data_IF_069711433005
#
_entry.id   IF_069711433005
#
_cell.length_a   1.000
_cell.length_b   1.000
_cell.length_c   1.000
_cell.angle_alpha   90.00
_cell.angle_beta   90.00
_cell.angle_gamma   90.00
#
_symmetry.space_group_name_H-M   'P 1'
#
loop_
_entity.id
_entity.type
_entity.pdbx_description
1 polymer ?
#
# COMPACT_ATOMS: atom_id res chain seq x y z
N UNK A 1 11.74 -24.46 8.62
CA UNK A 1 10.60 -24.27 8.34
C UNK A 1 9.81 -23.40 7.73
N UNK A 2 9.86 -24.51 6.16
CA UNK A 2 9.64 -24.10 4.87
C UNK A 2 7.90 -23.66 4.41
N UNK A 3 7.21 -24.34 5.52
CA UNK A 3 5.62 -23.91 5.53
C UNK A 3 5.06 -22.76 5.49
N UNK A 4 5.85 -21.45 6.55
CA UNK A 4 5.33 -20.64 6.56
C UNK A 4 5.32 -19.64 5.45
N UNK A 5 6.79 -19.54 5.12
CA UNK A 5 7.01 -19.04 3.47
C UNK A 5 5.96 -19.63 2.64
N UNK A 6 5.62 -20.81 2.18
CA UNK A 6 5.08 -21.34 1.35
C UNK A 6 3.45 -20.60 1.69
N UNK A 7 3.20 -21.17 2.80
CA UNK A 7 1.68 -20.90 3.28
C UNK A 7 1.66 -18.94 2.65
N UNK A 8 2.50 -18.17 3.26
CA UNK A 8 2.68 -16.98 2.53
C UNK A 8 2.51 -16.55 1.01
N UNK A 9 3.20 -16.97 0.14
CA UNK A 9 3.01 -17.54 -1.08
C UNK A 9 2.00 -17.62 -1.12
N UNK A 10 1.40 -18.66 -1.46
CA UNK A 10 -0.13 -19.37 -1.66
C UNK A 10 -0.48 -18.05 -1.50
N UNK A 11 -1.29 -17.71 -0.35
CA UNK A 11 -1.85 -16.41 0.08
C UNK A 11 -1.53 -15.15 -0.48
N UNK A 12 -0.43 -14.87 -0.91
CA UNK A 12 -0.23 -13.92 -1.94
C UNK A 12 -0.63 -13.81 -2.99
N UNK A 13 -0.14 -14.93 -3.79
CA UNK A 13 -0.73 -15.39 -4.68
C UNK A 13 -2.34 -15.38 -5.42
N UNK A 14 -2.99 -15.87 -4.09
CA UNK A 14 -4.68 -15.68 -4.25
C UNK A 14 -5.01 -14.29 -4.10
N UNK A 15 -4.31 -13.42 -3.14
CA UNK A 15 -4.67 -12.13 -2.98
C UNK A 15 -4.41 -11.33 -4.59
N UNK A 16 -3.47 -11.63 -5.14
CA UNK A 16 -2.99 -11.16 -6.64
C UNK A 16 -4.01 -11.60 -7.60
N UNK A 17 -4.00 -12.44 -7.97
CA UNK A 17 -5.56 -13.23 -8.63
C UNK A 17 -6.40 -12.11 -8.58
N UNK A 18 -7.10 -12.46 -7.08
CA UNK A 18 -8.47 -11.86 -7.01
C UNK A 18 -8.41 -9.94 -7.06
N UNK A 19 -7.41 -9.39 -7.26
CA UNK A 19 -6.99 -8.57 -7.36
C UNK A 19 -7.00 -8.08 -8.54
N UNK A 20 -6.36 -8.58 -9.66
CA UNK A 20 -6.49 -8.78 -11.02
C UNK A 20 -8.12 -9.05 -11.95
N UNK A 21 -8.19 -9.84 -10.97
CA UNK A 21 -9.91 -10.30 -11.60
C UNK A 21 -10.70 -8.64 -11.09
N UNK A 22 -10.40 -8.35 -10.21
CA UNK A 22 -10.96 -7.06 -9.74
C UNK A 22 -10.87 -6.14 -10.70
N UNK A 23 -9.51 -5.71 -11.34
CA UNK A 23 -8.88 -4.94 -12.24
C UNK A 23 -9.66 -5.35 -13.45
N UNK A 24 -9.78 -6.28 -13.83
CA UNK A 24 -10.74 -6.53 -15.72
C UNK A 24 -11.90 -6.08 -15.16
N UNK A 25 -12.50 -6.17 -14.46
CA UNK A 25 -14.04 -6.10 -14.20
C UNK A 25 -13.93 -4.24 -14.07
N UNK A 26 -13.36 -3.68 -12.76
CA UNK A 26 -13.49 -2.00 -12.70
C UNK A 26 -12.63 -1.10 -13.43
N UNK A 27 -11.77 -1.90 -13.90
CA UNK A 27 -10.38 -1.11 -14.55
C UNK A 27 -9.86 0.20 -14.04
N UNK A 28 -9.49 -0.20 -12.64
CA UNK A 28 -8.88 0.80 -11.84
C UNK A 28 -7.18 0.36 -11.51
N UNK A 29 -6.81 1.57 -12.25
CA UNK A 29 -5.13 0.98 -12.10
C UNK A 29 -4.42 1.02 -10.76
N UNK A 30 -5.06 1.22 -9.87
CA UNK A 30 -4.44 0.80 -8.53
C UNK A 30 -4.45 -0.73 -8.29
N UNK A 31 -5.62 -1.47 -8.82
CA UNK A 31 -5.88 -2.37 -8.34
C UNK A 31 -4.66 -3.45 -9.09
N UNK A 32 -4.29 -3.47 -10.27
CA UNK A 32 -3.59 -3.87 -10.97
C UNK A 32 -1.94 -3.77 -10.69
N UNK A 33 -1.96 -2.57 -9.94
CA UNK A 33 -0.39 -2.42 -9.91
C UNK A 33 -0.36 -2.78 -8.50
N UNK A 34 -1.74 -3.02 -7.53
CA UNK A 34 -1.33 -4.07 -6.04
C UNK A 34 -1.34 -5.70 -6.55
N UNK A 35 -1.89 -5.96 -7.67
CA UNK A 35 -1.93 -7.29 -7.98
C UNK A 35 -0.39 -7.75 -8.54
N UNK A 36 0.22 -7.07 -9.06
CA UNK A 36 1.61 -7.00 -10.14
C UNK A 36 2.29 -6.62 -8.51
N UNK A 37 2.37 -6.16 -7.10
CA UNK A 37 2.86 -5.99 -6.12
C UNK A 37 2.68 -7.35 -5.07
N UNK A 38 1.72 -8.07 -5.29
CA UNK A 38 1.19 -8.78 -4.30
C UNK A 38 1.97 -10.23 -5.11
N UNK A 39 1.75 -10.23 -6.65
CA UNK A 39 2.86 -11.35 -6.99
C UNK A 39 3.95 -11.10 -6.78
N UNK A 40 4.44 -10.37 -6.77
CA UNK A 40 6.27 -9.91 -6.14
C UNK A 40 6.08 -10.98 -5.29
N UNK A 41 5.59 -10.18 -4.25
CA UNK A 41 5.51 -10.36 -2.96
C UNK A 41 5.21 -12.44 -2.62
N UNK A 42 4.53 -12.56 -3.37
CA UNK A 42 4.34 -14.29 -3.70
C UNK A 42 5.03 -15.31 -4.56
N UNK A 43 6.06 -14.66 -4.76
CA UNK A 43 7.24 -15.27 -5.66
C UNK A 43 8.24 -14.73 -4.90
N UNK A 44 8.53 -13.91 -3.89
CA UNK A 44 9.86 -13.78 -3.04
C UNK A 44 9.22 -14.65 -2.14
N UNK A 45 7.92 -14.87 -1.69
CA UNK A 45 8.16 -15.73 -0.53
C UNK A 45 7.80 -17.15 -0.80
N UNK A 46 7.64 -17.61 -2.11
CA UNK A 46 7.92 -19.11 -2.75
C UNK A 46 9.39 -18.84 -2.99
N UNK A 47 10.51 -18.11 -3.21
CA UNK A 47 11.50 -18.54 -3.55
C UNK A 47 12.06 -18.59 -1.79
N UNK A 48 11.88 -18.20 -0.76
CA UNK A 48 12.01 -18.55 0.39
C UNK A 48 11.69 -19.76 0.76
N UNK A 49 10.66 -20.37 0.55
CA UNK A 49 9.75 -21.57 0.40
C UNK A 49 10.49 -22.96 -0.10
N UNK A 50 10.94 -22.93 -1.08
CA UNK A 50 11.69 -23.76 -2.03
C UNK A 50 13.24 -23.49 -1.49
N UNK A 51 13.70 -22.36 -1.00
CA UNK A 51 14.83 -22.44 -0.69
C UNK A 51 15.24 -23.02 0.73
N UNK A 52 14.30 -22.87 1.47
CA UNK A 52 14.00 -23.90 2.81
C UNK A 52 13.74 -25.26 2.97
N UNK A 53 13.28 -25.60 1.71
CA UNK A 53 12.83 -27.13 1.45
C UNK A 53 14.03 -28.07 0.73
N UNK A 54 14.40 -27.20 -0.47
CA UNK A 54 15.20 -27.67 -1.32
C UNK A 54 16.68 -27.52 -1.63
N UNK A 55 17.33 -26.28 -0.96
CA UNK A 55 18.40 -25.98 -0.90
C UNK A 55 18.85 -24.48 -1.63
N UNK A 56 19.26 -23.38 -1.56
CA UNK A 56 19.11 -21.99 -2.17
C UNK A 56 20.32 -22.70 -3.70
N UNK A 57 19.78 -21.78 -4.39
CA UNK A 57 20.71 -21.61 -5.70
C UNK A 57 20.65 -20.54 -6.40
N UNK A 58 21.84 -19.26 -7.16
CA UNK A 58 21.72 -18.57 -8.08
C UNK A 58 20.39 -17.70 -8.22
N UNK A 59 19.90 -18.76 -9.04
CA UNK A 59 18.80 -18.32 -9.92
C UNK A 59 17.45 -18.02 -8.76
N UNK A 60 17.31 -18.83 -7.52
CA UNK A 60 15.91 -18.31 -6.46
C UNK A 60 16.85 -17.25 -5.56
N UNK A 61 17.89 -17.41 -5.49
CA UNK A 61 18.67 -15.78 -4.66
C UNK A 61 18.25 -14.47 -5.68
N UNK A 62 18.72 -14.64 -7.11
CA UNK A 62 18.04 -13.26 -7.57
C UNK A 62 17.10 -13.14 -7.59
N UNK A 63 16.18 -14.39 -8.18
CA UNK A 63 14.48 -14.19 -7.99
C UNK A 63 14.05 -13.02 -7.01
N UNK A 64 14.54 -14.23 -5.30
CA UNK A 64 14.43 -13.39 -4.41
C UNK A 64 14.24 -12.00 -3.89
N UNK A 65 15.40 -11.52 -4.43
CA UNK A 65 16.25 -10.45 -3.54
C UNK A 65 15.03 -9.62 -4.79
N UNK A 66 15.28 -9.35 -5.91
CA UNK A 66 14.23 -8.74 -7.10
C UNK A 66 12.97 -8.01 -6.47
N UNK A 67 12.26 -9.30 -6.64
CA UNK A 67 11.03 -9.47 -5.90
C UNK A 67 10.95 -9.10 -4.75
N UNK A 68 11.15 -9.79 -4.20
CA UNK A 68 10.68 -9.16 -2.78
C UNK A 68 11.78 -8.26 -1.90
N UNK A 69 12.68 -7.99 -2.04
CA UNK A 69 14.10 -7.16 -1.10
C UNK A 69 14.01 -5.82 -2.43
N UNK A 70 13.40 -5.60 -3.52
CA UNK A 70 13.80 -4.32 -4.20
C UNK A 70 12.20 -4.01 -4.25
N UNK A 71 11.65 -4.81 -5.42
CA UNK A 71 10.31 -4.53 -5.91
C UNK A 71 9.11 -4.45 -5.24
N UNK A 72 9.00 -5.35 -4.53
CA UNK A 72 7.18 -5.35 -3.79
C UNK A 72 7.15 -4.40 -3.05
N UNK A 73 7.78 -3.57 -2.31
CA UNK A 73 7.35 -2.28 -0.99
C UNK A 73 6.93 -1.43 -2.25
N UNK A 74 7.56 -1.27 -3.36
CA UNK A 74 7.88 0.03 -4.13
C UNK A 74 6.23 -0.04 -5.53
N UNK A 75 6.24 -1.52 -5.73
CA UNK A 75 5.01 -1.53 -6.26
C UNK A 75 3.77 -1.58 -5.33
N UNK A 76 3.84 -1.82 -4.10
CA UNK A 76 2.50 -1.68 -3.61
C UNK A 76 2.05 -0.45 -2.88
N UNK A 77 3.33 0.32 -2.67
CA UNK A 77 3.06 1.92 -2.43
C UNK A 77 2.46 2.62 -3.56
N UNK A 78 2.99 2.21 -4.82
CA UNK A 78 2.28 2.88 -6.46
C UNK A 78 1.16 2.65 -6.52
N UNK A 79 0.86 1.51 -6.12
CA UNK A 79 -0.81 1.55 -6.38
C UNK A 79 -1.51 2.50 -5.14
N UNK A 80 -1.21 2.76 -4.14
CA UNK A 80 -1.79 3.94 -3.01
C UNK A 80 -1.51 5.22 -3.90
N UNK A 81 -0.42 5.68 -4.63
CA UNK A 81 0.05 6.74 -5.56
C UNK A 81 -1.54 7.06 -6.40
N UNK A 82 -1.84 5.62 -7.18
CA UNK A 82 -2.98 6.08 -7.99
C UNK A 82 -4.41 5.74 -7.44
N UNK A 83 -4.48 5.30 -6.04
CA UNK A 83 -5.48 5.46 -5.40
C UNK A 83 -6.07 6.63 -4.98
N UNK A 84 -4.84 7.50 -4.38
CA UNK A 84 -5.22 9.28 -3.58
C UNK A 84 -4.32 10.09 -5.00
N UNK A 85 -4.28 9.54 -6.68
CA UNK A 85 -4.05 10.50 -7.16
C UNK A 85 -4.56 11.76 -7.52
N UNK A 86 -6.31 11.89 -6.90
CA UNK A 86 -6.79 13.06 -7.35
C UNK A 86 -6.44 13.80 -5.87
N UNK A 87 -6.30 13.63 -4.89
CA UNK A 87 -5.99 14.16 -3.52
C UNK A 87 -4.42 15.37 -3.34
N UNK A 88 -4.37 15.91 -2.52
CA UNK A 88 -2.80 16.51 -1.95
C UNK A 88 -2.33 15.53 -1.49
N UNK A 89 -2.50 14.07 -1.27
CA UNK A 89 -0.89 13.32 -1.19
C UNK A 89 0.08 13.12 -2.18
N UNK A 90 -0.02 13.74 -2.91
CA UNK A 90 0.81 13.93 -3.26
C UNK A 90 2.25 14.67 -2.82
N UNK A 91 2.36 15.63 -2.08
CA UNK A 91 3.12 16.12 -1.31
C UNK A 91 3.72 15.09 -0.26
N UNK A 92 2.42 14.37 0.41
CA UNK A 92 3.09 13.00 0.96
C UNK A 92 3.88 12.45 0.70
N UNK A 93 3.87 12.06 -0.58
CA UNK A 93 4.59 11.22 -1.79
C UNK A 93 5.66 11.76 -1.98
N UNK A 94 6.00 13.13 -2.18
CA UNK A 94 7.23 13.62 -2.38
C UNK A 94 8.14 13.80 -1.19
N UNK A 95 7.66 13.61 -0.11
CA UNK A 95 8.36 13.77 1.38
C UNK A 95 8.70 12.38 1.75
N UNK A 96 7.85 10.77 1.07
CA UNK A 96 8.30 9.70 1.19
C UNK A 96 9.84 9.72 0.19
N UNK A 97 9.71 10.15 -1.04
CA UNK A 97 10.08 10.31 -2.34
C UNK A 97 11.77 10.87 -1.46
N UNK A 98 11.67 11.73 -0.86
CA UNK A 98 13.02 12.67 -0.51
C UNK A 98 13.30 11.85 0.68
N UNK A 99 12.64 11.46 1.75
CA UNK A 99 13.40 10.47 2.72
C UNK A 99 13.79 9.31 2.08
N UNK A 100 13.68 8.90 1.94
CA UNK A 100 14.28 7.43 1.03
C UNK A 100 15.16 8.12 0.07
N UNK A 101 16.02 8.84 -0.52
CA UNK A 101 16.84 9.52 -1.05
C UNK A 101 17.90 9.48 0.15
N UNK A 102 17.72 10.49 1.04
CA UNK A 102 18.02 10.35 2.24
C UNK A 102 18.74 9.55 3.16
N UNK A 103 17.57 8.17 3.37
CA UNK A 103 17.79 7.00 3.76
C UNK A 103 18.82 6.41 3.12
N UNK A 104 18.44 6.31 2.14
CA UNK A 104 19.69 5.27 0.94
C UNK A 104 20.67 5.78 0.89
N UNK A 105 21.39 7.95 1.13
CA UNK A 105 22.59 7.77 1.53
C UNK A 105 22.97 7.45 3.09
N UNK A 106 21.96 7.61 3.82
CA UNK A 106 22.60 7.16 5.12
C UNK A 106 23.01 6.13 5.71
N UNK A 107 22.23 5.17 4.98
CA UNK A 107 22.14 3.40 4.67
C UNK A 107 23.67 3.01 3.79
N UNK A 108 23.91 3.69 2.87
CA UNK A 108 25.64 3.82 2.50
C UNK A 108 25.99 3.86 3.30
N UNK A 109 26.48 5.28 4.50
CA UNK A 109 27.38 6.07 5.00
C UNK A 109 27.37 5.13 6.28
N UNK A 110 26.38 4.52 6.87
CA UNK A 110 26.88 3.72 7.72
C UNK A 110 27.23 2.06 7.91
N UNK A 111 26.93 1.54 6.56
CA UNK A 111 26.99 0.02 6.05
C UNK A 111 27.83 0.00 4.83
N UNK A 112 28.50 0.86 4.19
CA UNK A 112 29.60 1.13 3.22
C UNK A 112 29.37 0.24 2.20
N UNK A 113 28.49 -0.53 1.94
CA UNK A 113 28.37 -1.27 0.29
C UNK A 113 29.34 -1.08 -0.60
N UNK A 114 30.22 -2.39 -0.81
CA UNK A 114 31.33 -2.41 -1.87
C UNK A 114 30.25 -2.19 -3.23
N UNK A 115 31.12 -1.98 -4.19
CA UNK A 115 30.70 -1.55 -5.39
C UNK A 115 29.47 -0.26 -5.10
N UNK A 116 29.34 0.27 -4.67
CA UNK A 116 27.94 1.45 -4.25
C UNK A 116 28.63 2.77 -5.38
N UNK A 117 29.67 3.14 -5.71
CA UNK A 117 30.60 4.20 -6.18
C UNK A 117 29.49 5.47 -6.43
N UNK A 118 29.00 6.29 -7.28
CA UNK A 118 28.04 7.57 -7.07
C UNK A 118 26.84 7.21 -7.18
N UNK A 119 26.51 6.02 -6.87
CA UNK A 119 24.86 5.25 -6.72
C UNK A 119 24.13 6.21 -5.29
N UNK A 120 25.09 5.82 -4.71
CA UNK A 120 23.75 6.80 -3.28
C UNK A 120 23.79 8.18 -3.54
N UNK A 121 24.52 9.34 -4.35
CA UNK A 121 24.45 10.47 -4.72
C UNK A 121 23.35 10.95 -5.58
N UNK A 122 23.47 9.99 -7.17
CA UNK A 122 22.58 9.50 -7.89
C UNK A 122 21.59 9.32 -7.16
N UNK A 123 21.17 8.46 -6.96
CA UNK A 123 19.72 8.11 -6.25
C UNK A 123 19.26 9.25 -4.91
N UNK A 124 19.94 10.15 -4.51
CA UNK A 124 19.20 10.83 -3.86
C UNK A 124 19.06 12.66 -5.15
N UNK A 125 20.10 12.46 -5.66
CA UNK A 125 20.03 13.61 -6.97
C UNK A 125 18.16 13.19 -7.52
N UNK A 126 18.46 11.86 -7.95
CA UNK A 126 16.68 11.07 -8.54
C UNK A 126 15.65 11.12 -7.39
N UNK A 127 15.98 11.43 -6.44
CA UNK A 127 14.81 11.31 -5.45
C UNK A 127 14.06 12.57 -5.36
N UNK A 128 15.51 13.62 -4.63
CA UNK A 128 15.24 15.24 -4.67
C UNK A 128 14.29 15.67 -6.29
N UNK A 129 14.51 15.42 -7.22
CA UNK A 129 13.93 15.73 -8.60
C UNK A 129 12.76 15.06 -8.97
N UNK A 130 12.24 13.73 -8.52
CA UNK A 130 11.54 13.42 -8.56
C UNK A 130 10.49 14.35 -7.17
N UNK A 131 10.88 14.36 -6.20
CA UNK A 131 9.94 14.87 -4.71
C UNK A 131 9.65 15.65 -5.49
N UNK A 132 10.32 16.93 -5.71
CA UNK A 132 10.14 17.84 -6.32
C UNK A 132 9.23 17.98 -7.70
N UNK A 133 9.42 17.71 -8.58
CA UNK A 133 8.20 17.20 -9.81
C UNK A 133 6.97 16.66 -9.02
N UNK A 134 7.15 15.80 -8.54
CA UNK A 134 5.62 15.09 -7.83
C UNK A 134 4.60 16.98 -7.02
N UNK A 135 6.08 17.26 -6.36
CA UNK A 135 5.40 18.37 -4.97
C UNK A 135 4.55 19.20 -6.22
N UNK A 136 5.44 19.83 -7.32
CA UNK A 136 5.03 20.75 -8.21
C UNK A 136 4.00 20.65 -8.97
N UNK A 137 4.12 19.60 -9.43
CA UNK A 137 2.09 18.59 -10.10
C UNK A 137 1.21 18.78 -9.23
N UNK A 138 1.71 18.48 -8.01
CA UNK A 138 0.44 18.20 -6.76
C UNK A 138 0.15 19.84 -6.43
N UNK A 139 0.79 20.78 -6.87
CA UNK A 139 0.87 21.98 -6.56
C UNK A 139 -0.43 22.91 -7.18
N UNK A 140 -0.26 22.29 -8.69
CA UNK A 140 -0.64 22.58 -9.73
C UNK A 140 -2.15 22.02 -10.01
N UNK A 141 -2.47 20.52 -8.68
CA UNK A 141 -3.52 20.09 -8.96
C UNK A 141 -3.79 19.21 -9.79
N UNK A 142 -2.29 18.81 -11.14
CA UNK A 142 -2.61 18.11 -11.85
C UNK A 142 -2.73 16.58 -11.38
N UNK A 143 -3.88 16.02 -12.16
CA UNK A 143 -3.73 14.35 -12.09
C UNK A 143 -2.31 13.39 -12.58
N UNK A 144 -1.54 14.00 -13.34
CA UNK A 144 0.04 13.45 -13.64
C UNK A 144 1.02 13.33 -12.98
N UNK A 145 0.97 13.63 -11.47
CA UNK A 145 2.06 13.37 -10.98
C UNK A 145 1.91 11.80 -10.14
N UNK A 146 0.73 11.08 -10.27
CA UNK A 146 0.91 9.32 -10.07
C UNK A 146 1.95 8.78 -11.25
N UNK A 147 1.66 9.04 -12.76
CA UNK A 147 2.40 8.64 -13.96
C UNK A 147 3.88 8.86 -13.21
N UNK A 148 4.27 10.40 -13.05
CA UNK A 148 5.74 10.49 -12.56
C UNK A 148 6.29 9.41 -11.51
N UNK A 149 5.29 9.43 -10.44
CA UNK A 149 5.73 8.21 -9.67
C UNK A 149 5.74 6.62 -10.47
N UNK A 150 4.93 6.27 -11.74
CA UNK A 150 5.11 5.41 -12.23
C UNK A 150 6.15 4.93 -13.30
N UNK A 151 6.28 5.99 -13.45
CA UNK A 151 7.68 5.97 -14.07
C UNK A 151 9.33 5.77 -13.25
N UNK A 152 9.10 6.36 -12.27
CA UNK A 152 10.40 6.04 -11.33
C UNK A 152 10.56 4.48 -10.78
N UNK A 153 9.03 4.37 -10.48
CA UNK A 153 8.60 2.75 -9.96
C UNK A 153 9.48 1.88 -11.15
N UNK A 154 8.89 1.84 -12.40
CA UNK A 154 9.15 0.87 -12.90
C UNK A 154 10.90 1.42 -14.03
N UNK A 155 11.51 2.47 -14.07
CA UNK A 155 12.57 3.01 -14.18
C UNK A 155 13.92 2.27 -12.92
N UNK A 156 13.07 2.57 -11.88
CA UNK A 156 14.14 1.56 -11.05
C UNK A 156 14.13 0.18 -11.06
N UNK A 157 12.64 -0.41 -11.14
CA UNK A 157 12.62 -1.63 -11.43
C UNK A 157 13.27 -1.88 -12.60
N UNK A 158 13.33 -1.64 -14.21
CA UNK A 158 14.31 -2.21 -14.95
C UNK A 158 15.44 -1.74 -14.36
N UNK A 159 15.77 -0.52 -13.93
CA UNK A 159 17.55 -0.43 -13.86
C UNK A 159 18.13 -1.78 -12.80
N UNK A 160 17.21 -1.86 -11.83
CA UNK A 160 17.74 -2.96 -10.95
C UNK A 160 17.67 -4.40 -12.00
N UNK A 161 16.85 -4.51 -12.82
CA UNK A 161 16.89 -5.92 -13.57
C UNK A 161 18.47 -5.95 -14.23
N UNK A 162 18.65 -4.67 -14.94
CA UNK A 162 19.66 -4.32 -15.64
C UNK A 162 20.84 -5.00 -14.99
N UNK A 163 21.14 -4.03 -13.45
CA UNK A 163 22.25 -4.10 -12.34
C UNK A 163 22.94 -5.83 -12.00
N UNK A 164 20.86 -6.73 -12.12
CA UNK A 164 21.30 -7.62 -11.60
C UNK A 164 21.84 -8.74 -12.47
N UNK A 165 21.50 -8.51 -14.08
CA UNK A 165 21.89 -9.18 -15.18
C UNK A 165 23.22 -8.88 -15.61
N UNK A 166 23.99 -7.79 -15.02
CA UNK A 166 25.33 -7.45 -15.33
C UNK A 166 26.46 -7.79 -13.84
N UNK A 167 25.46 -8.55 -12.83
CA UNK A 167 26.62 -8.54 -11.68
C UNK A 167 26.76 -10.37 -11.64
N UNK A 168 27.85 -10.53 -11.44
CA UNK A 168 28.68 -11.81 -10.97
C UNK A 168 28.29 -12.10 -9.74
N UNK A 169 28.01 -13.04 -9.23
CA UNK A 169 28.10 -13.44 -7.84
C UNK A 169 29.14 -14.34 -7.33
N UNK A 170 30.02 -14.30 -6.41
CA UNK A 170 30.99 -15.57 -6.11
C UNK A 170 30.50 -16.37 -5.46
N UNK A 171 31.20 -17.75 -5.72
CA UNK A 171 30.81 -19.23 -5.20
C UNK A 171 30.24 -19.13 -4.17
N UNK A 172 29.20 -19.61 -3.51
CA UNK A 172 27.95 -20.63 -4.27
C UNK A 172 26.89 -19.78 -4.79
N UNK A 173 26.97 -18.26 -5.15
CA UNK A 173 25.99 -17.74 -5.61
C UNK A 173 24.83 -17.06 -4.89
N UNK A 174 25.16 -17.59 -3.35
CA UNK A 174 24.04 -17.14 -2.67
C UNK A 174 24.19 -16.87 -1.36
N UNK A 175 23.61 -16.32 -0.31
CA UNK A 175 24.69 -15.88 0.52
C UNK A 175 23.28 -16.00 1.88
N UNK A 176 23.33 -16.51 2.89
CA UNK A 176 22.37 -17.09 3.97
C UNK A 176 23.15 -16.23 5.18
N UNK A 177 22.53 -15.66 6.11
CA UNK A 177 22.84 -15.34 7.58
C UNK A 177 23.31 -16.74 8.17
N UNK A 178 24.46 -16.84 8.86
CA UNK A 178 24.78 -17.70 9.17
C UNK A 178 23.36 -18.50 10.73
N UNK A 179 23.03 -17.22 11.62
CA UNK A 179 22.00 -17.59 12.48
C UNK A 179 20.84 -18.11 12.40
N UNK A 180 20.35 -17.30 11.43
CA UNK A 180 19.06 -17.32 10.82
C UNK A 180 18.77 -18.20 9.91
N UNK A 181 19.74 -18.62 8.83
CA UNK A 181 19.19 -19.25 7.08
C UNK A 181 18.39 -18.49 6.20
N UNK A 182 18.62 -17.67 6.61
CA UNK A 182 17.17 -16.45 5.54
C UNK A 182 18.17 -15.50 4.78
N UNK A 183 18.15 -15.65 3.51
CA UNK A 183 18.79 -15.19 2.38
C UNK A 183 19.67 -13.43 2.86
N UNK A 184 20.31 -13.28 2.65
CA UNK A 184 20.97 -11.66 3.11
C UNK A 184 21.34 -10.64 1.71
N UNK A 185 21.23 -9.80 1.73
CA UNK A 185 21.63 -9.41 0.27
C UNK A 185 23.17 -8.90 0.05
N UNK A 186 23.70 -9.91 0.77
CA UNK A 186 25.72 -9.27 1.14
C UNK A 186 26.64 -9.21 -0.31
N UNK A 187 26.37 -10.72 -1.18
CA UNK A 187 26.83 -10.86 -2.02
C UNK A 187 26.36 -9.75 -3.40
N UNK A 188 25.83 -8.92 -3.11
CA UNK A 188 25.30 -7.78 -4.13
C UNK A 188 25.83 -6.72 -4.34
N UNK A 189 26.73 -6.24 -5.00
CA UNK A 189 26.90 -4.54 -5.04
C UNK A 189 26.07 -3.40 -4.22
N UNK A 190 26.63 -2.43 -3.66
CA UNK A 190 25.98 -1.54 -3.40
C UNK A 190 25.25 -0.74 -4.40
N UNK A 191 25.23 -0.90 -5.82
CA UNK A 191 24.65 -0.14 -6.53
C UNK A 191 23.23 -0.79 -6.60
N UNK A 192 23.14 -2.36 -6.49
CA UNK A 192 21.54 -3.15 -6.47
C UNK A 192 21.23 -2.69 -5.31
N UNK A 193 21.63 -3.05 -3.93
CA UNK A 193 21.49 -2.89 -2.80
C UNK A 193 20.97 -1.69 -2.50
N UNK A 194 21.20 -0.80 -2.91
CA UNK A 194 20.65 0.71 -2.23
C UNK A 194 19.47 0.95 -3.37
N UNK A 195 18.93 0.11 -4.10
CA UNK A 195 17.39 0.60 -4.18
C UNK A 195 16.78 -0.34 -3.82
N UNK A 196 16.62 -1.19 -2.92
CA UNK A 196 16.07 -1.84 -1.75
C UNK A 196 15.38 -0.53 -0.66
N UNK A 197 16.73 0.07 0.05
CA UNK A 197 15.86 1.30 1.25
C UNK A 197 15.31 2.36 0.26
N UNK A 198 15.71 2.53 -1.16
CA UNK A 198 15.03 3.68 -1.92
C UNK A 198 13.66 3.49 -2.35
N UNK A 199 13.08 1.98 -3.21
CA UNK A 199 12.01 1.38 -2.82
C UNK A 199 11.34 1.33 -2.05
N UNK A 200 12.03 0.40 -1.21
CA UNK A 200 10.89 0.05 0.27
C UNK A 200 10.84 1.58 1.55
N UNK A 201 11.69 2.03 0.97
CA UNK A 201 11.07 3.78 2.11
C UNK A 201 10.03 4.10 1.96
N UNK A 202 9.83 4.53 0.26
CA UNK A 202 9.43 4.84 -0.79
C UNK A 202 7.94 4.50 -0.51
N UNK A 203 7.68 3.28 -1.12
CA UNK A 203 6.95 2.28 -0.67
C UNK A 203 5.88 2.16 0.51
N UNK A 204 6.95 1.84 1.38
CA UNK A 204 6.32 1.56 2.43
C UNK A 204 6.03 2.31 3.46
N UNK A 205 6.49 3.44 3.34
CA UNK A 205 6.39 5.15 3.83
C UNK A 205 4.72 5.25 2.70
N UNK A 206 4.89 5.30 1.80
CA UNK A 206 3.12 5.52 1.19
C UNK A 206 2.45 4.84 0.99
N UNK A 207 2.53 3.43 1.95
CA UNK A 207 1.37 2.00 2.26
C UNK A 207 0.98 2.98 3.85
N UNK A 208 1.34 2.91 4.36
CA UNK A 208 1.44 3.46 6.14
C UNK A 208 0.73 4.68 6.15
N UNK A 209 1.19 5.56 5.30
CA UNK A 209 0.73 6.94 5.61
C UNK A 209 -0.23 7.28 4.45
N UNK A 210 -0.84 6.97 3.38
CA UNK A 210 -1.55 6.66 2.42
C UNK A 210 -3.00 5.50 3.53
N UNK A 211 -2.63 4.55 4.23
CA UNK A 211 -3.82 3.81 4.67
C UNK A 211 -4.00 4.94 6.13
N UNK A 212 -3.20 5.46 6.40
CA UNK A 212 -3.87 5.85 7.44
C UNK A 212 -4.50 7.46 7.16
N UNK A 213 -4.04 8.00 6.20
CA UNK A 213 -4.83 9.23 5.37
C UNK A 213 -6.19 8.44 4.74
N UNK A 214 -6.32 7.24 4.11
CA UNK A 214 -7.92 6.85 4.09
C UNK A 214 -8.86 6.82 5.23
N UNK A 215 -7.89 5.89 6.68
CA UNK A 215 -8.94 5.82 7.78
C UNK A 215 -9.34 7.39 8.26
N UNK A 216 -8.29 8.06 8.10
CA UNK A 216 -9.04 9.67 8.57
C UNK A 216 -9.72 10.96 7.77
N UNK A 217 -9.70 9.89 6.56
CA UNK A 217 -11.23 10.82 6.05
C UNK A 217 -12.48 10.02 6.33
N UNK A 218 -12.18 8.37 6.53
CA UNK A 218 -13.59 7.84 6.77
C UNK A 218 -14.14 7.95 8.11
N UNK A 219 -13.29 7.70 8.80
CA UNK A 219 -13.67 7.80 10.80
C UNK A 219 -14.34 9.33 10.55
N UNK A 220 -14.92 9.10 12.16
CA UNK A 220 -15.63 10.41 12.62
C UNK A 220 -14.47 11.45 12.90
N UNK A 221 -14.93 12.68 12.40
CA UNK A 221 -13.81 13.61 13.07
C UNK A 221 -13.92 14.71 14.33
N UNK A 222 -12.62 14.26 14.84
CA UNK A 222 -12.64 15.09 16.35
C UNK A 222 -11.48 16.08 15.74
N UNK A 223 -11.65 17.64 15.67
CA UNK A 223 -10.52 18.71 15.36
C UNK A 223 -10.45 19.30 16.68
N UNK A 224 -9.42 18.46 17.06
CA UNK A 224 -8.88 19.39 18.68
C UNK A 224 -7.99 20.73 18.42
N UNK A 225 -7.07 20.48 17.50
CA UNK A 225 -6.21 21.54 16.63
C UNK A 225 -6.74 22.04 15.31
N UNK A 226 -7.18 23.62 15.22
CA UNK A 226 -7.75 23.67 13.86
C UNK A 226 -6.31 24.37 13.35
N UNK A 227 -6.52 24.04 12.24
CA UNK A 227 -5.30 24.40 10.93
C UNK A 227 -5.85 25.04 9.94
N UNK A 228 -5.39 25.74 9.04
CA UNK A 228 -5.76 26.01 7.24
C UNK A 228 -4.63 26.12 6.69
N UNK A 229 -4.80 25.65 5.83
CA UNK A 229 -3.21 25.57 4.51
C UNK A 229 -4.30 26.27 3.63
N UNK A 230 -4.74 27.83 3.52
CA UNK A 230 -5.23 28.40 2.82
C UNK A 230 -4.08 28.92 1.83
N UNK A 231 -3.97 29.05 0.77
CA UNK A 231 -3.28 29.97 0.23
C UNK A 231 -3.18 31.22 -0.07
N UNK A 232 -4.70 31.80 0.17
CA UNK A 232 -4.83 33.71 0.00
C UNK A 232 -4.13 33.84 1.86
N UNK A 233 -4.10 33.20 2.58
CA UNK A 233 -3.48 33.93 3.75
C UNK A 233 -2.35 34.45 3.72
N UNK A 234 -2.20 35.32 4.97
CA UNK A 234 -0.33 35.84 5.24
C UNK A 234 0.34 35.23 5.16
N UNK A 235 1.23 35.11 4.93
CA UNK A 235 2.45 34.56 4.07
C UNK A 235 3.03 33.98 6.07
N UNK A 236 3.16 34.56 7.03
CA UNK A 236 3.28 33.95 8.50
C UNK A 236 2.66 33.73 8.94
N UNK A 237 1.25 33.81 8.83
CA UNK A 237 0.14 32.36 9.39
C UNK A 237 0.32 31.35 8.38
N UNK A 238 0.18 31.20 7.20
CA UNK A 238 0.41 30.21 6.31
C UNK A 238 2.01 29.07 6.45
N UNK A 239 3.17 29.93 7.06
CA UNK A 239 4.06 29.24 7.45
C UNK A 239 4.04 28.42 8.81
N UNK A 240 3.41 29.33 9.63
CA UNK A 240 3.06 29.04 11.12
C UNK A 240 1.93 27.92 10.96
N UNK A 241 0.49 28.00 9.86
CA UNK A 241 -0.20 26.63 9.73
C UNK A 241 0.66 25.53 9.28
N UNK A 242 1.66 26.05 8.56
CA UNK A 242 2.65 25.02 7.58
C UNK A 242 3.09 23.82 8.44
N UNK A 243 3.73 24.74 9.50
CA UNK A 243 4.89 23.98 10.83
C UNK A 243 3.84 23.14 11.87
N UNK A 244 2.62 23.83 11.71
CA UNK A 244 1.79 23.18 12.84
C UNK A 244 0.92 22.00 12.33
N UNK A 245 0.67 22.25 10.82
CA UNK A 245 -0.29 21.28 10.00
C UNK A 245 0.21 19.72 10.51
N UNK A 246 1.64 19.02 11.02
CA UNK A 246 2.19 17.65 11.19
C UNK A 246 1.70 17.25 12.28
N UNK A 247 1.85 17.90 13.11
CA UNK A 247 0.98 17.78 14.61
C UNK A 247 -0.12 18.05 15.17
N UNK A 248 -1.11 18.95 14.61
CA UNK A 248 -2.46 19.16 14.30
C UNK A 248 -2.93 17.69 13.68
N UNK A 249 -2.49 17.10 13.14
CA UNK A 249 -2.93 16.03 11.87
C UNK A 249 -2.89 15.03 12.86
N UNK A 250 -2.07 14.83 13.72
CA UNK A 250 -1.30 13.53 14.26
C UNK A 250 -2.25 13.88 15.69
N UNK A 251 -2.53 15.08 16.55
CA UNK A 251 -3.22 15.10 17.60
C UNK A 251 -4.74 14.91 17.01
N UNK A 252 -5.02 15.24 15.59
CA UNK A 252 -6.61 15.48 15.49
C UNK A 252 -7.40 13.64 14.94
N UNK A 253 -6.02 13.55 14.62
CA UNK A 253 -5.99 11.80 14.43
C UNK A 253 -6.46 10.78 15.31
N UNK A 254 -5.54 11.14 16.53
CA UNK A 254 -5.32 10.50 17.86
C UNK A 254 -6.75 10.84 18.33
N UNK A 255 -7.52 11.99 18.52
CA UNK A 255 -8.44 12.42 19.28
C UNK A 255 -9.88 12.12 18.48
N UNK A 256 -9.31 11.67 17.42
CA UNK A 256 -10.35 11.24 16.51
C UNK A 256 -11.21 9.61 16.73
N UNK A 257 -9.91 9.04 17.32
CA UNK A 257 -9.74 6.84 17.44
C UNK A 257 -10.83 6.71 18.76
N UNK A 258 -11.15 7.46 19.65
CA UNK A 258 -11.97 6.91 20.93
C UNK A 258 -13.64 6.49 19.62
N UNK A 259 -13.79 7.97 19.15
CA UNK A 259 -15.34 8.10 18.54
C UNK A 259 -14.98 7.30 17.34
N UNK A 260 -14.31 6.56 16.78
CA UNK A 260 -14.07 5.50 15.87
C UNK A 260 -14.06 4.41 16.02
N UNK A 261 -13.42 4.39 17.37
CA UNK A 261 -13.71 2.58 17.88
C UNK A 261 -14.93 2.11 18.52
N UNK A 262 -15.97 3.64 18.98
CA UNK A 262 -17.21 3.14 19.58
C UNK A 262 -17.90 2.79 18.39
N UNK A 263 -17.87 3.61 16.98
CA UNK A 263 -18.84 3.99 16.00
C UNK A 263 -18.63 2.38 15.72
N UNK A 264 -17.17 1.87 15.11
CA UNK A 264 -17.24 0.25 15.08
C UNK A 264 -17.72 -0.53 15.61
N UNK A 265 -17.66 -0.42 16.97
CA UNK A 265 -17.67 -1.44 17.70
C UNK A 265 -19.39 -1.05 17.96
N UNK A 266 -20.35 -0.47 17.66
CA UNK A 266 -21.96 0.02 17.47
C UNK A 266 -22.22 -0.80 15.95
N UNK A 267 -21.57 -0.92 15.34
CA UNK A 267 -21.82 -1.46 13.70
C UNK A 267 -22.13 -0.37 13.02
N UNK A 268 -21.77 0.96 13.39
CA UNK A 268 -22.34 2.21 12.18
C UNK A 268 -21.30 2.38 11.69
N UNK A 269 -20.47 2.35 11.29
CA UNK A 269 -19.41 2.53 10.60
C UNK A 269 -19.54 1.09 9.00
N UNK A 270 -19.28 2.22 8.04
CA UNK A 270 -20.01 1.45 6.73
C UNK A 270 -17.97 0.79 6.92
N UNK A 271 -18.42 -0.43 6.10
CA UNK A 271 -17.87 -1.71 6.01
C UNK A 271 -16.10 -0.86 5.42
N UNK A 272 -16.31 -0.37 4.45
CA UNK A 272 -14.82 0.48 4.15
C UNK A 272 -13.73 0.67 5.31
N UNK A 273 -14.68 1.43 6.56
CA UNK A 273 -13.35 1.67 7.60
C UNK A 273 -12.75 -0.04 8.57
N UNK A 274 -13.49 -0.78 9.06
CA UNK A 274 -12.60 -1.68 9.19
C UNK A 274 -11.79 -2.40 8.21
N UNK A 275 -12.15 -2.34 7.13
CA UNK A 275 -11.53 -2.72 5.61
C UNK A 275 -10.06 -2.13 6.02
N UNK A 276 -9.72 -0.97 5.61
CA UNK A 276 -8.82 0.25 5.41
C UNK A 276 -8.01 0.17 7.05
N UNK A 277 -8.65 0.09 8.11
CA UNK A 277 -7.97 -0.10 9.33
C UNK A 277 -7.32 -1.08 9.20
N UNK A 278 -7.68 -2.83 8.57
CA UNK A 278 -6.87 -4.21 8.64
C UNK A 278 -5.77 -3.83 7.62
N UNK A 279 -6.03 -3.47 6.50
CA UNK A 279 -5.19 -3.14 5.74
C UNK A 279 -4.03 -2.23 6.46
N UNK A 280 -4.25 -0.95 6.63
CA UNK A 280 -3.26 -0.37 7.40
C UNK A 280 -2.41 -0.99 8.60
N UNK A 281 -2.96 -1.79 9.60
CA UNK A 281 -2.45 -2.62 10.62
C UNK A 281 -1.22 -3.40 9.79
N UNK A 282 -1.60 -4.56 8.39
CA UNK A 282 -1.42 -5.38 7.95
C UNK A 282 0.10 -4.87 6.43
N UNK A 283 0.03 -3.37 6.17
CA UNK A 283 0.91 -2.34 5.95
C UNK A 283 2.02 -1.74 7.03
N UNK A 284 1.82 -1.52 8.16
CA UNK A 284 2.81 -1.05 8.75
C UNK A 284 3.35 -2.53 9.64
N UNK A 285 2.71 -3.88 9.35
CA UNK A 285 3.10 -4.65 10.06
C UNK A 285 4.12 -5.08 9.05
N UNK A 286 3.88 -5.21 7.41
CA UNK A 286 4.94 -5.57 6.38
C UNK A 286 6.22 -4.37 6.41
N UNK A 287 6.15 -3.15 6.84
CA UNK A 287 7.27 -2.32 6.68
C UNK A 287 7.76 -2.68 7.59
N UNK A 288 7.24 -2.42 8.96
CA UNK A 288 7.94 -3.01 10.47
C UNK A 288 8.87 -4.57 10.47
N UNK A 289 8.68 -4.96 10.03
CA UNK A 289 9.18 -6.55 10.02
C UNK A 289 10.81 -6.37 9.91
N UNK A 290 11.30 -5.73 8.73
CA UNK A 290 12.42 -5.46 8.48
C UNK A 290 13.49 -4.48 9.74
N UNK A 291 12.44 -3.99 10.42
CA UNK A 291 12.98 -2.90 11.40
C UNK A 291 13.15 -4.07 12.60
N UNK A 292 11.99 -4.51 12.93
CA UNK A 292 12.37 -5.68 13.82
C UNK A 292 13.82 -6.96 13.77
N UNK A 293 13.65 -7.22 12.59
CA UNK A 293 14.70 -7.70 12.24
C UNK A 293 16.22 -7.07 12.67
N UNK A 294 16.43 -5.55 12.28
CA UNK A 294 17.44 -4.94 12.78
C UNK A 294 17.60 -4.92 13.80
N UNK A 295 17.01 -5.36 14.89
CA UNK A 295 16.54 -5.65 16.42
C UNK A 295 16.89 -6.66 17.38
N UNK A 296 17.40 -7.81 16.45
CA UNK A 296 18.06 -9.00 16.53
C UNK A 296 16.73 -10.15 16.65
N UNK A 297 15.42 -9.63 16.70
CA UNK A 297 14.41 -10.31 16.74
C UNK A 297 14.20 -11.20 15.35
N UNK A 298 14.95 -12.15 14.99
CA UNK A 298 14.57 -12.95 13.95
C UNK A 298 13.84 -14.06 13.82
N UNK A 299 13.43 -14.69 15.27
CA UNK A 299 12.47 -15.42 15.16
C UNK A 299 10.58 -14.77 15.01
N UNK A 300 10.68 -14.02 14.50
CA UNK A 300 9.67 -13.06 14.25
C UNK A 300 9.33 -12.78 12.93
N UNK A 301 10.32 -12.53 12.18
CA UNK A 301 10.15 -11.90 10.41
C UNK A 301 8.94 -12.85 9.89
N UNK A 302 9.31 -13.99 9.73
CA UNK A 302 8.38 -14.99 8.81
C UNK A 302 7.23 -14.66 9.16
N UNK A 303 6.44 -14.79 10.56
CA UNK A 303 5.36 -14.70 11.32
C UNK A 303 4.88 -13.51 11.16
N UNK A 304 6.09 -12.32 11.12
CA UNK A 304 5.11 -11.06 10.72
C UNK A 304 4.65 -10.49 9.54
N UNK A 305 5.91 -11.50 8.42
CA UNK A 305 5.02 -11.19 7.07
C UNK A 305 3.36 -12.39 6.44
N UNK A 306 3.27 -13.14 7.64
CA UNK A 306 2.47 -14.09 7.32
C UNK A 306 0.92 -13.33 8.02
N UNK A 307 1.18 -12.83 9.62
CA UNK A 307 0.66 -11.87 9.93
C UNK A 307 0.07 -10.33 9.05
N UNK A 308 1.09 -9.70 8.57
CA UNK A 308 0.96 -8.76 7.54
C UNK A 308 -0.06 -9.06 6.49
N UNK A 309 0.23 -10.23 5.51
CA UNK A 309 -0.48 -10.69 5.18
C UNK A 309 -1.83 -10.54 5.21
N UNK A 310 -2.34 -11.97 6.33
CA UNK A 310 -3.17 -12.05 6.91
C UNK A 310 -4.34 -11.03 7.33
N UNK A 311 -3.67 -10.10 7.52
CA UNK A 311 -4.58 -8.68 7.86
C UNK A 311 -4.58 -8.10 6.65
N UNK A 312 -3.86 -8.11 5.46
CA UNK A 312 -4.46 -7.02 4.54
C UNK A 312 -5.61 -7.78 3.88
N UNK A 313 -5.40 -9.01 3.63
CA UNK A 313 -6.17 -10.24 3.41
C UNK A 313 -7.73 -10.43 4.09
N UNK A 314 -7.62 -10.20 5.07
CA UNK A 314 -8.61 -9.91 5.92
C UNK A 314 -9.33 -8.53 5.83
N UNK A 315 -8.60 -7.55 5.34
CA UNK A 315 -8.75 -6.24 4.92
C UNK A 315 -9.74 -6.00 3.66
N UNK A 316 -9.19 -6.90 2.43
CA UNK A 316 -9.65 -7.00 1.68
C UNK A 316 -10.75 -7.83 1.55
N UNK A 317 -10.68 -9.58 2.05
CA UNK A 317 -12.42 -9.65 1.96
C UNK A 317 -13.47 -8.82 2.66
N UNK A 318 -12.99 -8.42 3.62
CA UNK A 318 -14.03 -7.40 4.24
C UNK A 318 -14.45 -6.11 3.42
N UNK A 319 -13.96 -5.73 2.86
CA UNK A 319 -14.08 -4.49 1.26
C UNK A 319 -14.93 -5.35 0.15
N UNK A 320 -14.93 -6.59 0.01
CA UNK A 320 -15.16 -7.13 -1.03
C UNK A 320 -16.46 -7.32 -0.65
N UNK A 321 -16.60 -7.76 1.15
CA UNK A 321 -18.28 -8.53 1.29
C UNK A 321 -18.74 -7.16 0.98
N UNK A 322 -18.50 -5.70 1.10
CA UNK A 322 -19.03 -4.62 0.86
C UNK A 322 -19.59 -4.29 -0.29
N UNK A 323 -19.10 -5.17 -1.41
CA UNK A 323 -19.61 -5.64 -2.66
C UNK A 323 -20.51 -6.40 -2.87
N UNK A 324 -20.79 -7.11 -2.30
CA UNK A 324 -21.54 -8.35 -2.24
C UNK A 324 -22.04 -9.49 -3.28
N UNK A 325 -21.01 -9.70 -3.96
CA UNK A 325 -21.06 -10.82 -4.62
C UNK A 325 -19.32 -11.68 -4.76
N UNK A 326 -19.84 -12.54 -4.11
CA UNK A 326 -18.31 -13.18 -3.73
C UNK A 326 -18.74 -14.24 -5.57
N UNK A 327 -17.55 -14.28 -6.18
CA UNK A 327 -17.60 -14.68 -7.87
C UNK A 327 -16.31 -15.76 -8.25
N UNK A 328 -16.72 -16.99 -8.70
CA UNK A 328 -15.61 -17.89 -9.57
C UNK A 328 -14.42 -16.72 -10.11
N UNK A 329 -12.95 -16.82 -9.49
CA UNK A 329 -11.88 -15.40 -10.36
C UNK A 329 -11.89 -16.26 -11.59
N UNK A 330 -12.09 -14.76 -12.55
CA UNK A 330 -12.07 -14.97 -14.10
C UNK A 330 -13.36 -15.59 -14.87
N UNK A 331 -14.54 -15.78 -14.36
CA UNK A 331 -15.57 -15.68 -14.66
C UNK A 331 -16.80 -15.19 -14.37
N UNK A 332 -17.74 -14.98 -14.71
CA UNK A 332 -18.91 -14.38 -14.50
C UNK A 332 -20.09 -15.35 -13.76
N UNK A 333 -19.53 -16.30 -12.92
CA UNK A 333 -20.32 -16.69 -12.25
C UNK A 333 -20.16 -16.34 -10.61
N UNK A 334 -21.40 -15.77 -10.49
CA UNK A 334 -21.94 -15.92 -8.69
C UNK A 334 -21.76 -16.49 -7.70
N UNK A 335 -21.01 -16.71 -6.98
CA UNK A 335 -21.35 -17.99 -6.23
C UNK A 335 -22.35 -17.32 -5.26
N UNK A 336 -22.34 -16.48 -4.83
CA UNK A 336 -23.13 -15.91 -3.52
C UNK A 336 -23.57 -14.32 -4.10
N UNK A 337 -24.78 -14.41 -3.75
CA UNK A 337 -25.40 -12.47 -3.92
C UNK A 337 -26.20 -12.53 -2.77
N UNK A 338 -25.63 -11.41 -1.69
CA UNK A 338 -26.11 -11.30 -0.69
C UNK A 338 -27.16 -10.36 -0.73
N UNK A 339 -28.63 -10.49 -0.11
CA UNK A 339 -29.85 -10.58 -0.04
C UNK A 339 -30.12 -8.37 -0.27
N UNK A 340 -30.07 -7.61 -0.17
CA UNK A 340 -30.59 -6.46 -0.30
C UNK A 340 -30.97 -5.74 1.24
N UNK A 341 -29.95 -5.74 1.89
CA UNK A 341 -30.41 -4.49 3.00
C UNK A 341 -31.14 -3.20 2.40
N UNK A 342 -32.29 -3.34 2.19
CA UNK A 342 -33.07 -2.12 2.49
C UNK A 342 -32.57 -1.48 3.51
N UNK A 343 -32.30 -0.26 3.23
CA UNK A 343 -32.00 0.55 4.93
C UNK A 343 -33.38 0.43 5.48
N UNK A 344 -33.37 -0.07 6.85
CA UNK A 344 -34.19 0.41 7.71
C UNK A 344 -34.58 1.74 8.17
N UNK A 345 -34.63 2.46 7.49
CA UNK A 345 -35.00 4.43 7.16
C UNK A 345 -36.74 4.55 6.78
N UNK A 346 -37.29 3.29 6.56
CA UNK A 346 -38.44 3.70 6.30
C UNK A 346 -39.78 3.17 6.59
N UNK A 347 -39.35 2.54 7.64
CA UNK A 347 -40.43 1.80 8.65
C UNK A 347 -40.38 2.21 9.93
N UNK A 348 -40.92 3.67 9.66
CA UNK A 348 -41.29 4.14 11.20
C UNK A 348 -41.83 5.71 10.95
N UNK A 349 -43.45 5.60 11.04
CA UNK A 349 -44.49 6.30 10.52
C UNK A 349 -45.62 6.18 9.59
N UNK A 350 -46.76 6.38 9.42
CA UNK A 350 -47.36 6.11 10.58
C UNK A 350 -48.81 5.74 9.90
N UNK A 351 -49.47 5.29 10.90
CA UNK A 351 -51.08 5.02 10.71
C UNK A 351 -51.78 5.68 10.48
N UNK A 352 -52.47 5.91 8.65
CA UNK A 352 -53.33 7.33 8.80
C UNK A 352 -54.34 6.47 7.33
N UNK A 353 -55.64 6.56 7.90
CA UNK A 353 -57.09 6.36 6.97
C UNK A 353 -57.16 6.19 5.63
N UNK A 354 -57.11 5.31 4.48
CA UNK A 354 -57.43 4.94 3.63
C UNK A 354 -58.97 5.04 2.87
N UNK A 355 -59.01 6.20 2.91
CA UNK A 355 -61.27 6.14 2.54
C UNK A 355 -60.89 6.43 1.34
N UNK A 356 -61.59 4.99 0.03
CA UNK A 356 -62.72 5.32 -0.69
C UNK A 356 -62.72 6.75 -1.83
N UNK A 357 -62.13 7.03 -2.52
CA UNK A 357 -63.42 7.49 -3.39
C UNK A 357 -62.71 7.28 -5.45
N UNK A 358 -64.33 6.27 -5.65
CA UNK A 358 -64.02 5.18 -6.97
C UNK A 358 -64.17 6.23 -8.17
N UNK A 359 -63.81 5.78 -9.31
CA UNK A 359 -64.77 5.95 -10.95
C UNK A 359 -63.50 6.84 -12.14
N UNK A 360 -62.87 6.43 -13.12
CA UNK A 360 -62.91 6.81 -14.15
C UNK A 360 -64.03 6.86 -15.02
N UNK A 361 -63.65 7.15 -16.07
CA UNK A 361 -62.89 7.20 -17.46
C UNK A 361 -62.96 8.34 -18.33
N UNK A 362 -62.42 8.45 -18.96
CA UNK A 362 -62.14 9.17 -20.83
C UNK A 362 -62.03 10.12 -21.27
N UNK A 363 -61.32 10.03 -21.87
CA UNK A 363 -60.84 10.77 -23.13
C UNK A 363 -59.80 10.86 -24.13
N UNK A 364 -59.17 10.76 -24.92
CA UNK A 364 -58.52 11.61 -26.44
C UNK A 364 -57.56 12.15 -26.08
N UNK A 365 -56.51 11.98 -26.75
CA UNK A 365 -55.69 11.84 -28.08
C UNK A 365 -54.89 12.95 -28.10
N UNK A 366 -53.91 13.26 -28.97
CA UNK A 366 -53.36 13.88 -29.56
C UNK A 366 -52.73 15.69 -29.45
N UNK A 367 -51.41 16.11 -29.38
CA UNK A 367 -50.91 16.82 -30.18
C UNK A 367 -49.31 16.79 -30.11
#
# INVERSE_FOLDING_TARGET
MAWLPALTSILALILAVALFDQWRERRQGFQLIWAIGMLFYGVASGCEALGAAGGWNETLYRTWYLTGAVWTAGWLGLGTTFLLGRTRFGYTFALCLLLAGVFTLLTQRKFNYDGAGSAPILYLIAAVVLAAAVAIETYFQNERWPVLAAAAVIGATLLSLVLMLTTSLAAPGFALDPATQVPTGELFPGTIRLLTPFLNITGGLALVLGALFSAYVFMPKRRVLAYSLDPTASGDQFLFNLLISPVAFVVNFVASLPGAVRALLAGRLHSRVPATILIAIGGFLASGGDALNRFGITNYFQVGKLLALLCILAGFLISIEAFREIRLPFTSVVLRRARHERSAAMAGGGDEAEVDDEVEPEGSALA
#
